data_IF_107130596323
#
_entry.id   IF_107130596323
#
_cell.length_a   1.000
_cell.length_b   1.000
_cell.length_c   1.000
_cell.angle_alpha   90.00
_cell.angle_beta   90.00
_cell.angle_gamma   90.00
#
_symmetry.space_group_name_H-M   'P 1'
#
loop_
_entity.id
_entity.type
_entity.pdbx_description
1 polymer ?
#
# COMPACT_ATOMS: atom_id res chain seq x y z
N UNK A 1 -15.11 26.85 10.20
CA UNK A 1 -15.19 24.98 11.15
C UNK A 1 -16.35 24.58 10.28
N UNK A 2 -15.63 24.15 9.21
CA UNK A 2 -16.52 22.76 8.26
C UNK A 2 -16.86 22.08 9.49
N UNK A 3 -18.03 21.46 9.51
CA UNK A 3 -18.24 20.28 10.57
C UNK A 3 -17.54 19.10 9.95
N UNK A 4 -17.12 18.27 10.93
CA UNK A 4 -15.85 16.93 10.33
C UNK A 4 -17.32 16.23 10.25
N UNK A 5 -17.99 16.27 9.10
CA UNK A 5 -18.62 14.65 8.49
C UNK A 5 -17.36 13.43 8.62
N UNK A 6 -17.07 12.68 9.66
CA UNK A 6 -15.88 11.59 9.42
C UNK A 6 -16.17 11.11 8.44
N UNK A 7 -14.84 10.26 8.14
CA UNK A 7 -14.95 9.50 6.65
C UNK A 7 -16.02 8.38 6.57
N UNK A 8 -16.22 8.41 5.07
CA UNK A 8 -17.74 7.47 4.81
C UNK A 8 -16.80 6.01 5.00
N UNK A 9 -17.52 4.74 5.42
CA UNK A 9 -17.36 3.49 5.60
C UNK A 9 -16.57 3.05 4.59
N UNK A 10 -15.04 2.67 4.43
CA UNK A 10 -14.38 2.10 3.62
C UNK A 10 -14.70 1.29 2.74
N UNK A 11 -14.64 1.01 1.21
CA UNK A 11 -15.13 0.41 0.38
C UNK A 11 -14.28 0.23 -1.01
N UNK A 12 -13.52 -0.72 -1.43
CA UNK A 12 -12.64 -0.94 -2.53
C UNK A 12 -13.30 -1.50 -3.37
N UNK A 13 -13.39 -0.76 -4.72
CA UNK A 13 -13.42 -1.44 -5.87
C UNK A 13 -12.56 -1.09 -7.05
N UNK A 14 -12.48 -2.17 -8.12
CA UNK A 14 -11.61 -2.12 -9.21
C UNK A 14 -12.33 -1.13 -10.04
N UNK A 15 -11.57 0.53 -10.00
CA UNK A 15 -11.51 0.95 -11.03
C UNK A 15 -10.75 1.02 -12.32
N UNK A 16 -10.72 1.76 -13.15
CA UNK A 16 -10.45 1.74 -14.96
C UNK A 16 -9.74 3.47 -14.92
N UNK A 17 -8.78 3.71 -15.27
CA UNK A 17 -7.70 4.92 -15.03
C UNK A 17 -7.24 5.10 -16.85
N UNK A 18 -7.54 6.50 -17.26
CA UNK A 18 -6.68 6.65 -18.00
C UNK A 18 -6.37 8.35 -17.86
N UNK A 19 -5.10 8.90 -18.90
CA UNK A 19 -4.73 9.99 -18.51
C UNK A 19 -6.05 10.65 -19.70
N UNK A 20 -6.20 12.24 -19.25
CA UNK A 20 -7.49 12.55 -19.78
C UNK A 20 -7.27 12.93 -21.52
N UNK A 21 -6.02 12.86 -21.87
CA UNK A 21 -5.86 13.51 -23.36
C UNK A 21 -4.92 12.37 -23.90
N UNK A 22 -5.60 10.91 -23.04
CA UNK A 22 -5.33 9.50 -23.68
C UNK A 22 -5.54 9.32 -25.39
N UNK A 23 -4.46 8.67 -26.18
CA UNK A 23 -5.07 8.15 -27.33
C UNK A 23 -5.81 6.86 -26.75
N UNK A 24 -6.49 6.48 -28.35
CA UNK A 24 -7.44 5.31 -28.05
C UNK A 24 -6.90 4.11 -28.11
N UNK A 25 -5.72 3.91 -28.46
CA UNK A 25 -5.22 2.91 -28.25
C UNK A 25 -3.99 2.96 -26.73
N UNK A 26 -4.40 3.79 -25.69
CA UNK A 26 -3.78 3.44 -24.52
C UNK A 26 -4.02 2.97 -23.91
N UNK A 27 -3.48 1.96 -23.21
CA UNK A 27 -3.99 0.84 -22.20
C UNK A 27 -3.95 1.64 -20.76
N UNK A 28 -5.11 0.82 -20.29
CA UNK A 28 -5.99 1.75 -19.22
C UNK A 28 -5.03 1.02 -17.85
N UNK A 29 -4.75 2.14 -16.56
CA UNK A 29 -4.18 1.39 -15.59
C UNK A 29 -6.22 0.97 -14.95
N UNK A 30 -5.38 -0.01 -14.12
CA UNK A 30 -6.57 -0.98 -13.30
C UNK A 30 -5.89 -0.66 -12.02
N UNK A 31 -7.30 -0.37 -10.95
CA UNK A 31 -6.69 -0.24 -9.56
C UNK A 31 -7.76 -0.22 -8.68
N UNK A 32 -7.58 -1.12 -7.27
CA UNK A 32 -8.70 -0.81 -6.42
C UNK A 32 -8.85 0.38 -5.85
N UNK A 33 -9.67 1.20 -5.28
CA UNK A 33 -9.54 2.49 -4.94
C UNK A 33 -10.77 2.36 -4.19
N UNK A 34 -11.27 3.95 -3.60
CA UNK A 34 -12.38 4.10 -2.83
C UNK A 34 -13.05 5.46 -3.51
N UNK A 35 -14.13 5.33 -4.14
CA UNK A 35 -14.46 6.52 -4.67
C UNK A 35 -15.45 7.90 -3.82
N UNK A 36 -15.64 6.81 -2.59
CA UNK A 36 -16.28 7.61 -1.71
C UNK A 36 -15.86 8.55 -0.82
N UNK A 37 -14.20 7.73 -0.48
CA UNK A 37 -13.36 8.20 0.19
C UNK A 37 -12.68 9.60 -0.52
N UNK A 38 -12.66 9.58 -1.76
CA UNK A 38 -11.76 10.25 -2.49
C UNK A 38 -12.85 11.71 -3.04
N UNK A 39 -14.19 12.00 -2.72
CA UNK A 39 -15.45 12.60 -2.67
C UNK A 39 -15.22 13.60 -1.72
N UNK A 40 -15.23 12.42 -0.76
CA UNK A 40 -15.63 13.14 0.63
C UNK A 40 -14.28 14.06 1.10
N UNK A 41 -12.82 13.68 0.56
CA UNK A 41 -11.63 14.18 1.27
C UNK A 41 -10.86 14.48 0.39
N UNK A 42 -10.93 14.30 -0.69
CA UNK A 42 -10.23 14.49 -2.33
C UNK A 42 -9.00 13.70 -1.83
N UNK A 43 -9.09 12.46 -1.25
CA UNK A 43 -7.58 11.49 -0.93
C UNK A 43 -8.10 10.49 -1.68
N UNK A 44 -7.12 10.17 -2.62
CA UNK A 44 -7.12 9.13 -3.84
C UNK A 44 -6.03 7.84 -3.09
N UNK A 45 -6.79 6.62 -3.23
CA UNK A 45 -5.95 5.10 -3.00
C UNK A 45 -6.08 4.42 -4.15
N UNK A 46 -5.03 3.96 -4.12
CA UNK A 46 -4.88 3.29 -5.35
C UNK A 46 -4.22 1.85 -4.89
N UNK A 47 -4.62 0.65 -5.32
CA UNK A 47 -3.48 -0.90 -5.20
C UNK A 47 -3.59 -1.37 -6.91
N UNK A 48 -2.71 -0.91 -7.42
CA UNK A 48 -2.56 -1.06 -8.82
C UNK A 48 -2.21 -2.51 -8.87
N UNK A 49 -2.86 -2.80 -10.14
CA UNK A 49 -2.81 -4.03 -10.71
C UNK A 49 -1.09 -3.59 -11.70
N UNK A 50 -0.75 -5.42 -12.23
CA UNK A 50 0.15 -5.09 -13.19
C UNK A 50 0.08 -4.37 -14.67
N UNK A 51 -1.58 -4.19 -14.99
CA UNK A 51 -1.02 -4.01 -16.80
C UNK A 51 -1.31 -2.70 -16.95
N UNK A 52 -1.28 -2.05 -17.86
CA UNK A 52 -1.02 -0.84 -18.56
C UNK A 52 0.04 -0.28 -18.51
N UNK A 53 1.19 -0.70 -18.30
CA UNK A 53 2.54 -0.16 -18.23
C UNK A 53 3.42 -0.55 -19.56
N UNK A 54 4.76 0.29 -19.47
CA UNK A 54 5.72 0.00 -20.44
C UNK A 54 6.79 -1.16 -20.16
N UNK A 55 6.63 -1.39 -19.32
CA UNK A 55 7.74 -2.73 -18.86
C UNK A 55 7.85 -3.84 -19.88
N UNK A 56 8.80 -4.55 -19.87
CA UNK A 56 8.48 -5.75 -21.27
C UNK A 56 9.35 -6.98 -19.79
N UNK A 57 9.03 -8.31 -20.49
CA UNK A 57 9.43 -9.67 -19.23
C UNK A 57 10.91 -9.22 -19.02
N UNK A 58 11.27 -9.86 -17.92
CA UNK A 58 9.84 -10.23 -16.77
C UNK A 58 9.04 -9.07 -15.71
N UNK A 59 9.54 -7.53 -16.53
CA UNK A 59 8.55 -6.93 -15.43
C UNK A 59 7.42 -6.67 -16.39
N UNK A 60 6.63 -7.30 -17.13
CA UNK A 60 5.42 -7.00 -18.48
C UNK A 60 4.20 -6.53 -17.34
N UNK A 61 3.33 -5.53 -17.34
CA UNK A 61 3.78 -4.05 -18.18
C UNK A 61 4.22 -2.48 -16.85
N UNK A 62 3.36 -2.64 -16.03
CA UNK A 62 3.09 -1.69 -15.38
C UNK A 62 4.26 -1.89 -13.78
N UNK A 63 5.54 -2.20 -14.00
CA UNK A 63 6.52 -2.20 -12.80
C UNK A 63 6.59 -0.96 -11.82
N UNK A 64 6.57 -0.71 -11.23
CA UNK A 64 6.28 0.49 -10.72
C UNK A 64 7.97 0.58 -9.28
N UNK A 65 8.47 -0.75 -9.34
CA UNK A 65 9.87 -0.69 -8.64
C UNK A 65 10.74 -0.84 -8.68
N UNK A 66 11.67 0.11 -8.35
CA UNK A 66 13.04 0.64 -9.04
C UNK A 66 14.40 -0.45 -8.13
N UNK A 67 13.91 -1.07 -7.68
CA UNK A 67 15.11 -1.76 -6.96
C UNK A 67 14.71 -3.36 -7.23
N UNK A 68 14.23 -3.55 -8.82
CA UNK A 68 14.53 -4.87 -9.64
C UNK A 68 15.24 -4.40 -10.72
N UNK A 69 16.05 -5.34 -11.17
CA UNK A 69 16.70 -5.04 -12.81
C UNK A 69 15.89 -5.22 -13.79
N UNK A 70 14.80 -3.96 -13.82
CA UNK A 70 14.00 -3.14 -14.93
C UNK A 70 14.11 -1.88 -15.12
N UNK A 71 14.21 -1.34 -16.50
CA UNK A 71 15.28 -0.29 -16.89
C UNK A 71 14.31 1.08 -16.39
N UNK A 72 15.17 1.49 -15.45
CA UNK A 72 14.79 2.74 -14.40
C UNK A 72 14.07 3.92 -15.42
N UNK A 73 14.29 4.15 -16.68
CA UNK A 73 13.65 4.97 -17.46
C UNK A 73 12.29 4.78 -17.62
N UNK A 74 11.87 3.40 -17.56
CA UNK A 74 10.66 3.04 -18.35
C UNK A 74 9.97 2.58 -16.36
N UNK A 75 10.29 2.36 -15.88
CA UNK A 75 9.89 2.43 -14.62
C UNK A 75 9.13 4.25 -13.96
N UNK A 76 10.37 5.04 -14.62
CA UNK A 76 10.02 6.56 -14.16
C UNK A 76 8.84 6.49 -15.20
N UNK A 77 9.05 6.14 -15.90
CA UNK A 77 7.66 6.38 -17.18
C UNK A 77 5.97 5.76 -16.67
N UNK A 78 6.39 4.53 -16.04
CA UNK A 78 5.05 3.61 -15.39
C UNK A 78 4.48 4.73 -14.58
N UNK A 79 5.29 5.27 -13.59
CA UNK A 79 5.06 5.77 -12.59
C UNK A 79 4.47 7.11 -12.36
N UNK A 80 4.78 7.62 -13.69
CA UNK A 80 3.97 9.42 -14.42
C UNK A 80 2.90 8.67 -15.26
N UNK A 81 3.09 8.04 -15.46
CA UNK A 81 1.60 7.27 -16.51
C UNK A 81 0.71 7.08 -15.68
N UNK A 82 0.94 6.16 -14.29
CA UNK A 82 0.23 6.18 -12.81
C UNK A 82 -0.20 7.76 -12.42
N UNK A 83 0.01 8.35 -11.89
CA UNK A 83 -0.24 9.91 -11.78
C UNK A 83 -0.99 10.11 -12.35
N UNK A 84 -0.83 10.72 -13.84
CA UNK A 84 -1.55 11.37 -15.26
C UNK A 84 -3.05 10.56 -14.73
N UNK A 85 -3.22 9.37 -14.77
CA UNK A 85 -4.09 8.49 -15.21
C UNK A 85 -5.27 8.67 -13.49
N UNK A 86 -4.53 8.69 -12.70
CA UNK A 86 -5.18 9.17 -11.33
C UNK A 86 -5.70 11.27 -11.30
N UNK A 87 -5.01 11.86 -12.42
CA UNK A 87 -5.39 13.03 -12.14
C UNK A 87 -5.05 13.82 -11.57
N UNK A 88 -3.28 13.32 -10.97
CA UNK A 88 -2.15 14.03 -10.53
C UNK A 88 -0.95 14.22 -10.97
N UNK A 89 -0.58 14.31 -12.63
CA UNK A 89 0.38 14.60 -13.42
C UNK A 89 1.47 15.44 -12.81
N UNK A 90 1.00 16.51 -11.70
CA UNK A 90 2.32 17.27 -11.03
C UNK A 90 2.67 16.50 -9.77
N UNK A 91 1.83 15.84 -9.49
CA UNK A 91 2.44 15.37 -8.38
C UNK A 91 3.49 14.88 -8.02
N UNK A 92 4.50 14.47 -7.03
CA UNK A 92 6.03 14.01 -6.85
C UNK A 92 5.66 12.82 -5.69
N UNK A 93 5.96 11.94 -6.43
CA UNK A 93 5.88 10.04 -5.82
C UNK A 93 7.40 10.20 -4.86
N UNK A 94 6.78 9.95 -3.72
CA UNK A 94 7.83 9.93 -2.22
C UNK A 94 7.38 7.77 -2.25
N UNK A 95 9.17 7.64 -2.64
CA UNK A 95 8.92 6.17 -2.23
C UNK A 95 10.32 5.56 -1.28
N UNK A 96 10.17 5.44 -0.26
CA UNK A 96 10.98 4.69 0.84
C UNK A 96 11.87 3.35 0.06
N UNK A 97 12.76 3.42 0.28
CA UNK A 97 13.70 2.05 0.08
C UNK A 97 13.01 1.00 1.29
N UNK A 98 12.15 0.18 0.84
CA UNK A 98 11.85 -0.79 1.53
C UNK A 98 12.80 -1.59 2.20
N UNK A 99 12.58 -2.00 2.93
CA UNK A 99 13.82 -3.06 4.10
C UNK A 99 13.39 -3.98 4.37
N UNK A 100 11.68 -4.11 4.79
CA UNK A 100 11.03 -5.28 5.85
C UNK A 100 11.23 -4.91 7.01
N UNK A 101 11.90 -3.67 7.49
CA UNK A 101 11.54 -3.44 9.09
C UNK A 101 9.86 -2.74 9.14
N UNK A 102 10.02 -1.69 10.55
CA UNK A 102 9.00 -1.33 11.27
C UNK A 102 9.33 0.36 10.91
N UNK A 103 10.14 0.68 10.43
CA UNK A 103 10.23 2.15 10.58
C UNK A 103 8.78 3.03 9.33
N UNK A 104 8.79 4.06 10.14
CA UNK A 104 7.84 5.16 9.58
C UNK A 104 8.46 6.39 9.17
N UNK A 105 8.59 6.57 8.36
CA UNK A 105 9.20 8.04 7.48
C UNK A 105 7.78 9.14 7.31
N UNK A 106 7.90 10.13 8.21
CA UNK A 106 6.71 11.07 8.09
C UNK A 106 7.43 12.49 7.27
N UNK A 107 6.76 12.52 6.22
CA UNK A 107 6.73 13.50 5.61
C UNK A 107 5.48 14.91 5.48
N UNK A 108 6.10 16.13 5.77
CA UNK A 108 5.06 17.06 6.07
C UNK A 108 5.17 18.09 5.20
N UNK A 109 5.74 18.67 4.37
CA UNK A 109 6.23 20.03 3.59
C UNK A 109 7.02 19.18 2.59
N UNK A 110 7.09 19.49 1.14
CA UNK A 110 7.27 19.52 -0.05
C UNK A 110 8.97 20.07 0.52
N UNK A 111 9.23 21.05 1.37
CA UNK A 111 9.93 22.01 0.96
C UNK A 111 10.68 21.82 2.76
N UNK A 112 10.57 20.81 3.52
CA UNK A 112 11.24 19.95 4.83
C UNK A 112 12.41 18.79 3.25
N UNK A 113 13.28 19.62 4.08
CA UNK A 113 15.18 19.41 3.25
C UNK A 113 15.29 18.46 4.15
N UNK A 114 16.12 17.22 2.90
CA UNK A 114 17.20 16.47 3.31
C UNK A 114 16.96 15.36 4.45
N UNK A 115 16.52 15.35 5.79
CA UNK A 115 16.45 14.21 6.67
C UNK A 115 15.26 13.45 6.51
N UNK A 116 14.13 14.06 5.69
CA UNK A 116 13.16 12.68 5.66
C UNK A 116 13.19 12.24 3.97
N UNK A 117 14.41 12.96 3.62
CA UNK A 117 14.60 12.06 2.27
C UNK A 117 15.75 10.96 2.67
N UNK A 118 16.47 11.64 3.78
CA UNK A 118 17.27 10.50 4.35
C UNK A 118 16.79 9.79 5.09
N UNK A 119 15.98 9.67 5.82
CA UNK A 119 15.61 8.39 6.29
C UNK A 119 14.53 7.72 5.62
N UNK A 120 14.00 7.86 4.35
CA UNK A 120 13.51 7.05 3.42
C UNK A 120 14.53 6.60 2.40
N UNK A 121 15.47 7.35 2.62
CA UNK A 121 16.62 6.89 1.75
C UNK A 121 17.53 5.53 2.63
N UNK A 122 17.86 5.84 3.85
CA UNK A 122 18.25 4.77 5.10
C UNK A 122 17.24 3.36 4.78
N UNK A 123 15.77 3.61 4.77
CA UNK A 123 15.26 2.72 5.09
C UNK A 123 13.76 3.13 5.50
N UNK A 124 12.76 2.73 5.22
CA UNK A 124 11.48 2.68 5.95
C UNK A 124 10.39 2.24 5.14
N UNK A 125 9.37 1.38 5.57
CA UNK A 125 8.50 0.36 5.43
C UNK A 125 7.03 1.30 5.56
N UNK A 126 6.88 2.06 5.92
CA UNK A 126 5.61 3.53 6.27
C UNK A 126 5.88 4.78 5.69
N UNK A 127 5.29 5.46 5.27
CA UNK A 127 5.29 6.62 4.96
C UNK A 127 3.45 7.54 5.35
N UNK A 128 4.04 8.30 6.09
CA UNK A 128 3.16 9.63 6.69
C UNK A 128 3.43 10.93 5.49
N UNK A 129 1.90 10.87 5.04
CA UNK A 129 2.06 12.38 4.74
C UNK A 129 0.88 13.11 4.60
N UNK A 130 1.45 14.42 5.04
CA UNK A 130 -0.20 15.53 5.13
C UNK A 130 0.17 16.21 3.66
N UNK A 131 0.87 16.56 3.02
CA UNK A 131 1.23 17.95 2.20
C UNK A 131 0.65 16.94 1.10
N UNK A 132 -0.18 18.32 0.05
CA UNK A 132 -1.10 18.45 -0.94
C UNK A 132 -0.12 18.42 -1.97
N UNK A 133 -0.68 17.52 -3.14
CA UNK A 133 0.87 17.37 -4.38
C UNK A 133 2.08 16.19 -3.96
N UNK A 134 2.21 15.66 -2.81
CA UNK A 134 3.10 14.66 -2.69
C UNK A 134 2.22 13.40 -2.59
N UNK A 135 2.57 12.24 -3.78
CA UNK A 135 2.31 10.99 -3.18
C UNK A 135 3.28 10.11 -2.63
N UNK A 136 2.54 9.23 -1.77
CA UNK A 136 3.15 8.44 -0.92
C UNK A 136 3.03 6.98 -2.15
N UNK A 137 4.15 6.33 -2.36
CA UNK A 137 3.89 5.30 -3.14
C UNK A 137 5.21 3.73 -2.45
N UNK A 138 4.26 2.63 -2.50
CA UNK A 138 4.69 1.12 -1.73
C UNK A 138 4.98 0.40 -3.08
N UNK A 139 5.65 -0.27 -2.70
CA UNK A 139 5.50 -1.26 -4.11
C UNK A 139 5.66 -2.52 -3.26
N UNK A 140 4.96 -3.62 -4.26
CA UNK A 140 4.56 -4.61 -3.52
C UNK A 140 4.85 -5.83 -4.55
N UNK A 141 5.09 -7.39 -4.43
CA UNK A 141 4.52 -8.40 -4.50
C UNK A 141 4.61 -9.69 -3.51
N UNK A 142 3.61 -10.09 -3.40
CA UNK A 142 3.39 -10.32 -2.42
C UNK A 142 3.32 -9.83 -1.00
N UNK A 143 4.04 -9.04 -0.05
CA UNK A 143 3.67 -8.62 0.66
C UNK A 143 2.32 -7.70 1.30
N UNK A 144 2.11 -7.62 2.00
CA UNK A 144 0.78 -6.76 2.51
C UNK A 144 0.94 -5.14 2.44
N UNK A 145 0.42 -4.54 1.55
CA UNK A 145 0.27 -2.97 1.41
C UNK A 145 -1.39 -2.41 2.59
N UNK A 146 -0.94 -2.05 3.25
CA UNK A 146 -1.54 -0.86 4.05
C UNK A 146 -1.94 0.24 3.60
N UNK A 147 -3.16 0.83 3.30
CA UNK A 147 -3.07 2.40 3.35
C UNK A 147 -4.42 2.83 4.59
N UNK A 148 -3.97 4.01 5.15
CA UNK A 148 -4.69 4.51 6.44
C UNK A 148 -5.17 5.93 5.74
N UNK A 149 -6.19 6.04 6.38
CA UNK A 149 -6.46 7.43 6.31
C UNK A 149 -7.28 8.09 7.46
N UNK A 150 -6.93 9.81 7.58
CA UNK A 150 -7.83 10.23 8.76
C UNK A 150 -8.39 11.21 8.12
N UNK A 151 -9.34 11.54 9.27
CA UNK A 151 -10.18 12.52 8.50
C UNK A 151 -10.00 13.80 8.43
N UNK A 152 -8.98 14.42 8.66
CA UNK A 152 -8.21 15.69 8.38
C UNK A 152 -7.59 15.69 6.63
N UNK A 153 -7.59 14.29 5.64
CA UNK A 153 -7.16 13.77 4.57
C UNK A 153 -5.53 13.12 5.00
N UNK A 154 -5.12 13.54 5.89
CA UNK A 154 -3.56 13.10 5.91
C UNK A 154 -3.70 11.48 5.70
N UNK A 155 -2.65 11.07 5.39
CA UNK A 155 -2.45 9.27 4.62
C UNK A 155 -1.84 8.98 4.94
N UNK A 156 -1.09 7.63 5.42
CA UNK A 156 -0.01 6.59 5.59
C UNK A 156 -0.12 5.12 4.41
N UNK A 157 0.88 5.48 4.12
CA UNK A 157 1.06 3.40 3.12
C UNK A 157 2.34 3.03 4.03
N UNK A 158 1.81 1.56 4.49
CA UNK A 158 2.55 1.01 4.89
C UNK A 158 3.18 -0.37 4.25
N UNK A 159 3.78 -1.02 3.97
CA UNK A 159 4.49 -2.17 3.87
C UNK A 159 4.88 -3.51 5.07
N UNK A 160 3.68 -4.06 4.88
CA UNK A 160 3.20 -5.14 5.85
C UNK A 160 4.03 -6.38 5.09
N UNK A 161 5.02 -6.84 5.15
CA UNK A 161 5.73 -8.21 4.64
C UNK A 161 6.04 -8.68 6.43
N UNK A 162 6.29 -10.29 5.97
CA UNK A 162 6.35 -11.03 7.76
C UNK A 162 6.98 -10.42 8.85
N UNK A 163 8.11 -9.80 8.08
CA UNK A 163 8.87 -9.17 9.67
C UNK A 163 7.96 -7.83 9.92
N UNK A 164 7.41 -6.76 8.48
CA UNK A 164 7.01 -5.78 9.26
C UNK A 164 5.59 -5.92 10.04
N UNK A 165 4.85 -7.26 9.60
CA UNK A 165 3.73 -7.74 10.30
C UNK A 165 4.37 -8.18 11.93
N UNK A 166 4.29 -9.00 11.89
CA UNK A 166 5.46 -9.25 13.25
C UNK A 166 6.11 -8.45 14.16
N UNK A 167 6.47 -7.03 13.85
CA UNK A 167 6.82 -6.00 14.71
C UNK A 167 5.44 -4.59 14.25
N UNK A 168 4.81 -5.12 13.79
CA UNK A 168 3.43 -4.01 14.03
C UNK A 168 3.45 -2.74 12.92
N UNK A 169 3.84 -2.96 11.82
CA UNK A 169 4.60 -1.54 10.87
C UNK A 169 2.98 -1.19 10.89
N UNK A 170 1.77 -1.87 10.48
CA UNK A 170 0.36 -1.22 10.06
C UNK A 170 0.13 -0.29 11.53
N UNK A 171 0.63 -1.01 12.68
CA UNK A 171 -0.51 -0.13 14.13
C UNK A 171 0.81 1.06 14.09
N UNK A 172 2.03 1.33 13.79
CA UNK A 172 2.83 2.20 14.28
C UNK A 172 2.70 3.35 13.16
N UNK A 173 2.42 2.67 11.95
CA UNK A 173 1.62 4.04 11.18
C UNK A 173 0.45 4.68 10.98
N UNK A 174 -0.58 3.85 11.79
CA UNK A 174 -1.71 4.39 12.10
C UNK A 174 -1.09 5.56 13.51
N UNK A 175 -0.32 4.85 14.65
CA UNK A 175 -0.19 6.01 15.63
C UNK A 175 0.49 7.08 15.04
N UNK A 176 1.34 6.93 14.02
CA UNK A 176 2.12 8.14 13.44
C UNK A 176 1.26 9.03 13.07
N UNK A 177 0.05 8.37 12.30
CA UNK A 177 -0.66 8.93 11.78
C UNK A 177 -1.91 10.18 12.87
N UNK A 178 -2.45 9.00 13.48
CA UNK A 178 -3.57 9.38 14.42
C UNK A 178 -2.46 10.69 15.33
N UNK A 179 -1.55 10.32 15.74
CA UNK A 179 -0.79 11.63 16.49
C UNK A 179 -0.38 12.92 15.82
N UNK A 180 0.06 12.90 14.71
CA UNK A 180 -0.01 13.84 13.63
C UNK A 180 -1.13 14.65 13.38
N UNK A 181 -2.62 13.95 12.74
CA UNK A 181 -4.28 14.00 12.73
C UNK A 181 -4.67 14.84 13.73
N UNK A 182 -4.16 14.69 14.92
CA UNK A 182 -5.04 14.80 16.27
C UNK A 182 -5.88 13.99 16.32
N UNK A 183 -6.29 12.78 15.53
CA UNK A 183 -7.53 12.24 15.67
C UNK A 183 -7.22 10.13 16.36
N UNK A 184 -8.44 9.60 16.75
CA UNK A 184 -8.26 8.44 17.49
C UNK A 184 -8.36 7.58 16.50
N UNK A 185 -7.57 6.35 16.42
CA UNK A 185 -7.65 4.96 15.76
C UNK A 185 -8.72 4.68 15.12
N UNK A 186 -10.01 4.86 15.73
CA UNK A 186 -11.04 4.51 15.06
C UNK A 186 -11.92 5.54 14.62
N UNK A 187 -11.28 6.83 13.75
CA UNK A 187 -11.77 7.22 13.15
C UNK A 187 -11.21 7.27 11.91
N UNK A 188 -10.19 6.89 11.79
CA UNK A 188 -9.73 6.66 10.67
C UNK A 188 -9.91 5.14 9.72
N UNK A 189 -9.79 4.94 8.45
CA UNK A 189 -10.07 4.12 7.27
C UNK A 189 -8.56 3.26 7.28
N UNK A 190 -8.76 2.25 7.04
CA UNK A 190 -7.84 1.24 6.64
C UNK A 190 -7.90 0.39 5.49
N UNK A 191 -7.35 0.44 4.60
CA UNK A 191 -7.61 0.01 3.14
C UNK A 191 -6.31 -1.56 3.11
N UNK A 192 -6.86 -2.53 3.06
CA UNK A 192 -5.89 -3.58 2.55
C UNK A 192 -5.99 -3.78 1.24
N UNK A 193 -4.83 -3.74 0.07
CA UNK A 193 -5.13 -4.21 -1.05
C UNK A 193 -4.46 -5.78 -1.05
N UNK A 194 -4.12 -6.38 -2.68
CA UNK A 194 -3.73 -7.62 -3.04
C UNK A 194 -2.49 -8.25 -1.79
N UNK A 195 -2.52 -9.41 -1.46
CA UNK A 195 -0.75 -9.63 -0.59
C UNK A 195 -1.29 -11.50 -0.84
N UNK A 196 -0.24 -11.88 -0.14
CA UNK A 196 0.12 -13.62 -0.57
C UNK A 196 -0.63 -14.17 0.52
N UNK A 197 -1.81 -14.38 0.33
CA UNK A 197 -3.24 -15.67 1.55
C UNK A 197 -2.13 -16.84 1.92
N UNK A 198 -3.03 -17.31 2.95
CA UNK A 198 -2.20 -18.57 3.62
C UNK A 198 -2.00 -19.47 2.81
N UNK A 199 -3.28 -19.61 1.88
CA UNK A 199 -2.55 -21.23 0.81
C UNK A 199 -1.18 -20.86 -0.03
N UNK A 200 -0.96 -19.76 -0.10
CA UNK A 200 0.48 -19.70 -0.87
C UNK A 200 1.21 -19.48 -0.11
N UNK A 201 1.22 -19.03 1.11
CA UNK A 201 2.26 -18.29 2.11
C UNK A 201 3.13 -19.38 3.17
N UNK A 202 3.57 -20.31 2.30
CA UNK A 202 4.29 -21.19 3.33
C UNK A 202 5.45 -21.14 3.85
N UNK A 203 5.64 -21.19 5.39
CA UNK A 203 6.83 -20.38 6.05
C UNK A 203 7.51 -21.94 6.80
N UNK A 204 8.55 -21.82 7.47
CA UNK A 204 9.46 -22.41 8.02
C UNK A 204 8.16 -22.31 9.27
N UNK A 205 8.45 -24.20 10.17
CA UNK A 205 7.64 -24.21 11.28
C UNK A 205 7.99 -23.29 12.27
N UNK A 206 9.40 -23.09 12.19
CA UNK A 206 9.76 -22.04 13.88
C UNK A 206 9.22 -20.50 13.64
N UNK A 207 8.74 -20.30 11.89
CA UNK A 207 8.42 -18.81 11.88
C UNK A 207 7.03 -18.73 12.15
N UNK A 208 6.63 -20.24 11.79
CA UNK A 208 4.76 -20.29 11.76
C UNK A 208 4.65 -20.15 13.64
N UNK A 209 5.33 -21.04 14.02
CA UNK A 209 5.05 -21.19 16.20
C UNK A 209 5.54 -19.54 16.49
N UNK A 210 6.59 -18.99 16.06
CA UNK A 210 6.75 -17.56 16.38
C UNK A 210 5.40 -16.76 16.41
N UNK A 211 5.04 -16.65 15.30
CA UNK A 211 3.40 -16.16 15.05
C UNK A 211 2.15 -16.68 15.77
N UNK A 212 1.96 -17.79 15.73
CA UNK A 212 0.87 -18.74 16.76
C UNK A 212 0.93 -18.33 18.45
N UNK A 213 2.27 -18.05 18.47
CA UNK A 213 2.41 -17.71 20.37
C UNK A 213 2.12 -16.00 19.96
N UNK A 214 2.54 -15.33 19.16
CA UNK A 214 2.73 -13.84 19.52
C UNK A 214 1.51 -12.81 18.83
N UNK A 215 0.63 -13.70 18.14
CA UNK A 215 -0.89 -13.43 18.26
C UNK A 215 -2.00 -14.24 17.89
N UNK A 216 -1.45 -15.37 18.60
CA UNK A 216 -2.40 -16.55 18.71
C UNK A 216 -2.29 -17.49 17.72
N UNK A 217 -2.99 -18.80 17.80
CA UNK A 217 -3.58 -20.00 17.00
C UNK A 217 -3.77 -19.54 15.58
N UNK A 218 -5.34 -18.88 15.31
CA UNK A 218 -5.64 -18.74 14.63
C UNK A 218 -5.15 -18.00 13.46
N UNK A 219 -3.69 -17.34 13.84
CA UNK A 219 -3.13 -16.76 12.64
C UNK A 219 -1.81 -18.14 11.83
N UNK A 220 -2.21 -18.82 12.29
CA UNK A 220 -1.19 -20.44 12.02
C UNK A 220 -2.77 -21.70 11.44
N UNK A 221 -3.14 -21.24 10.25
CA UNK A 221 -4.26 -21.85 9.90
C UNK A 221 -3.80 -23.56 10.06
N UNK A 222 -2.62 -24.01 10.04
CA UNK A 222 -2.28 -25.20 9.57
C UNK A 222 -0.14 -25.17 10.31
N UNK A 223 -0.14 -26.03 10.42
CA UNK A 223 1.44 -26.58 10.62
C UNK A 223 2.41 -25.70 9.62
N UNK A 224 2.18 -25.13 8.56
CA UNK A 224 3.31 -24.56 7.73
C UNK A 224 2.59 -23.28 7.17
N UNK A 225 1.77 -22.87 7.71
CA UNK A 225 1.28 -21.38 6.80
C UNK A 225 1.08 -20.61 8.17
N UNK A 226 1.08 -19.08 7.47
CA UNK A 226 0.73 -17.77 8.33
C UNK A 226 -0.07 -17.20 7.62
N UNK A 227 -1.34 -16.43 8.20
CA UNK A 227 -2.37 -16.17 7.77
C UNK A 227 -1.96 -14.44 7.85
N UNK A 228 -1.38 -13.48 6.88
CA UNK A 228 -1.01 -12.04 7.20
C UNK A 228 -2.46 -11.80 7.15
N UNK A 229 -3.76 -12.16 6.52
CA UNK A 229 -4.66 -11.01 6.73
C UNK A 229 -5.19 -11.37 8.16
N UNK A 230 -5.02 -12.21 9.19
CA UNK A 230 -5.59 -12.22 10.53
C UNK A 230 -4.59 -11.15 11.20
N UNK A 231 -3.47 -11.45 11.17
CA UNK A 231 -2.27 -10.62 11.86
C UNK A 231 -2.85 -9.72 12.14
N UNK A 232 -2.25 -8.86 10.48
CA UNK A 232 -2.84 -7.23 11.05
C UNK A 232 -4.02 -6.53 11.23
N UNK A 233 -4.96 -7.27 10.71
CA UNK A 233 -6.43 -6.47 10.69
C UNK A 233 -7.17 -6.73 12.61
N UNK A 234 -6.40 -8.29 13.07
CA UNK A 234 -6.25 -8.36 14.64
C UNK A 234 -5.64 -7.00 15.00
N UNK A 235 -4.21 -7.22 14.78
CA UNK A 235 -3.83 -5.92 15.25
C UNK A 235 -3.95 -4.61 15.34
N UNK A 236 -4.58 -3.91 13.82
CA UNK A 236 -5.56 -3.07 13.58
C UNK A 236 -6.57 -2.65 14.71
N UNK A 237 -7.35 -4.33 15.13
CA UNK A 237 -8.16 -3.53 16.07
C UNK A 237 -8.10 -3.48 17.17
N UNK A 238 -6.94 -4.05 17.83
CA UNK A 238 -6.60 -4.23 19.17
C UNK A 238 -6.12 -2.75 19.30
N UNK A 239 -5.48 -1.88 18.13
CA UNK A 239 -4.92 -0.66 18.19
C UNK A 239 -6.02 0.17 18.29
N UNK A 240 -7.66 -0.02 17.78
CA UNK A 240 -8.88 0.64 18.13
C UNK A 240 -9.36 0.84 16.83
N UNK A 241 -8.80 0.38 15.48
CA UNK A 241 -9.39 0.78 14.44
C UNK A 241 -11.25 -0.44 14.53
N UNK A 242 -12.38 0.14 14.53
CA UNK A 242 -13.25 -1.13 14.52
C UNK A 242 -13.43 -1.77 12.99
N UNK A 243 -13.72 -2.73 13.24
CA UNK A 243 -13.94 -3.45 12.26
C UNK A 243 -14.28 -3.23 10.59
N UNK A 244 -15.59 -2.32 10.91
CA UNK A 244 -16.38 -1.82 9.50
C UNK A 244 -15.86 -0.85 9.05
N UNK A 245 -13.95 -0.10 9.72
CA UNK A 245 -13.44 0.53 8.65
C UNK A 245 -12.00 0.31 8.34
N UNK A 246 -11.98 -1.16 8.29
CA UNK A 246 -11.09 -2.07 8.02
C UNK A 246 -11.85 -2.54 6.43
N UNK A 247 -11.29 -2.51 4.90
CA UNK A 247 -11.96 -2.65 3.93
C UNK A 247 -10.44 -3.63 3.02
N UNK A 248 -10.43 -4.90 3.31
CA UNK A 248 -9.91 -5.74 2.55
C UNK A 248 -10.24 -6.18 0.97
N UNK A 249 -9.46 -5.88 0.04
CA UNK A 249 -10.08 -6.73 -1.12
C UNK A 249 -10.04 -8.13 -1.33
N UNK A 250 -9.33 -8.51 -0.51
CA UNK A 250 -9.53 -9.86 -0.23
C UNK A 250 -9.10 -10.70 -1.26
N UNK A 251 -7.53 -10.45 -2.23
CA UNK A 251 -7.09 -11.27 -3.34
C UNK A 251 -5.80 -11.48 -2.65
N UNK A 252 -5.34 -13.03 -3.56
CA UNK A 252 -4.20 -13.56 -3.20
C UNK A 252 -3.52 -13.40 -4.96
N UNK A 253 -2.30 -12.74 -4.45
CA UNK A 253 -1.56 -12.42 -5.62
C UNK A 253 -0.86 -13.05 -6.28
N UNK A 254 -0.77 -14.64 -5.55
CA UNK A 254 0.01 -15.56 -5.91
C UNK A 254 -0.86 -16.55 -6.83
N UNK A 255 -1.94 -15.98 -6.39
CA UNK A 255 -3.07 -17.22 -7.30
C UNK A 255 -3.70 -16.11 -8.51
N UNK A 256 -3.19 -14.99 -8.11
CA UNK A 256 -3.80 -13.85 -9.17
C UNK A 256 -3.05 -13.31 -10.28
N UNK A 257 -1.56 -14.39 -10.92
CA UNK A 257 -0.64 -13.53 -11.21
C UNK A 257 -0.71 -12.51 -12.69
N UNK A 258 -2.12 -13.08 -13.38
CA UNK A 258 -2.16 -12.02 -14.90
C UNK A 258 -2.34 -11.04 -13.89
N UNK A 259 -3.04 -10.58 -12.70
CA UNK A 259 -3.48 -9.28 -12.40
C UNK A 259 -2.40 -8.80 -11.67
N UNK A 260 -1.35 -9.44 -10.92
CA UNK A 260 -1.16 -8.78 -9.75
C UNK A 260 0.44 -9.70 -10.18
N UNK A 261 1.46 -9.20 -9.73
CA UNK A 261 3.07 -9.65 -9.41
C UNK A 261 3.04 -10.57 -8.19
N UNK A 262 3.67 -11.48 -8.18
CA UNK A 262 4.08 -12.28 -7.14
C UNK A 262 5.58 -13.03 -7.16
N UNK A 263 6.45 -12.56 -6.16
CA UNK A 263 7.45 -13.19 -6.04
C UNK A 263 7.65 -14.56 -5.77
N UNK A 264 6.98 -14.85 -4.78
CA UNK A 264 6.41 -16.26 -4.69
C UNK A 264 6.32 -17.36 -6.22
N UNK A 265 4.87 -16.61 -6.61
CA UNK A 265 4.30 -17.76 -7.99
C UNK A 265 5.41 -17.24 -8.86
N UNK A 266 6.34 -16.15 -9.07
CA UNK A 266 7.62 -16.05 -9.93
C UNK A 266 8.70 -16.39 -9.75
N UNK A 267 8.76 -16.96 -8.50
CA UNK A 267 10.23 -17.71 -8.38
C UNK A 267 11.47 -16.30 -8.33
N UNK A 268 11.12 -15.20 -7.14
CA UNK A 268 11.39 -13.76 -7.29
C UNK A 268 12.03 -12.91 -8.83
N UNK A 269 11.89 -13.83 -9.83
CA UNK A 269 11.88 -12.49 -10.75
C UNK A 269 10.35 -12.27 -11.27
N UNK A 270 10.13 -10.90 -10.73
CA UNK A 270 8.94 -10.12 -11.45
C UNK A 270 8.92 -8.97 -10.79
N UNK A 271 8.11 -8.08 -11.73
CA UNK A 271 8.19 -6.43 -11.20
C UNK A 271 7.30 -5.84 -9.48
N UNK A 272 6.59 -4.94 -9.57
CA UNK A 272 6.27 -4.50 -8.57
C UNK A 272 5.08 -3.89 -8.58
N UNK A 273 4.09 -4.18 -8.30
CA UNK A 273 2.53 -3.40 -8.06
C UNK A 273 2.94 -2.43 -7.49
N UNK A 274 1.93 -1.34 -7.07
CA UNK A 274 1.94 0.00 -6.55
C UNK A 274 0.56 -0.04 -5.21
N UNK A 275 0.92 0.21 -4.07
CA UNK A 275 0.05 0.69 -3.38
C UNK A 275 0.01 2.81 -3.24
N UNK A 276 -0.81 3.59 -3.84
CA UNK A 276 -0.58 4.71 -3.59
C UNK A 276 -1.37 4.99 -2.88
N UNK A 277 -1.23 6.67 -2.35
CA UNK A 277 -1.84 7.42 -1.81
C UNK A 277 -1.92 8.73 -2.38
N UNK A 278 -2.31 9.64 -2.61
CA UNK A 278 -2.33 11.08 -2.96
C UNK A 278 -3.60 12.34 -2.87
N UNK A 279 -3.33 13.08 -2.27
CA UNK A 279 -4.53 14.38 -2.10
C UNK A 279 -4.18 15.62 -2.91
N UNK A 280 -5.69 15.71 -3.04
CA UNK A 280 -5.64 16.94 -4.62
C UNK A 280 -5.24 17.94 -3.87
#
# INVERSE_FOLDING_TARGET
MKTAQGLPLPSLSRGRFLRSDASASEEAIYAYTDEALFEASGVRIAFTERAGGFSVSPFDSLNLGEYVDDDPAVVQGNRRKLLSALGFPNAQIISPKQVHGTDVAIWRYMNETNLVRQTAQQGADALVVEDAQCAALLVFADCMPVILVAPNGAFAVAHAGWRGAYGHVAVRALLALCEYSCCQPGECNAYIGPYIHAECFEVSNDLMQRFSIAFGEDCAPDARHVDLGRVVSSDLQHAGIVPERIADVDICTACNTSKFYSYRAQQGICGRHGALAVRQ
#
